data_IF_308136923523
#
_entry.id   IF_308136923523
#
_cell.length_a   1.000
_cell.length_b   1.000
_cell.length_c   1.000
_cell.angle_alpha   90.00
_cell.angle_beta   90.00
_cell.angle_gamma   90.00
#
_symmetry.space_group_name_H-M   'P 1'
#
loop_
_entity.id
_entity.type
_entity.pdbx_description
1 polymer ?
#
# COMPACT_ATOMS: atom_id res chain seq x y z
N UNK A 1 -1.53 4.88 24.75
CA UNK A 1 -0.76 6.07 23.52
C UNK A 1 -1.81 6.49 22.70
N UNK A 2 -1.83 7.48 21.83
CA UNK A 2 -2.83 8.46 21.08
C UNK A 2 -1.79 9.23 20.43
N UNK A 3 -1.24 9.53 19.02
CA UNK A 3 -0.45 9.75 18.17
C UNK A 3 -1.13 9.94 16.60
N UNK A 4 -1.49 11.52 16.16
CA UNK A 4 -1.62 11.95 14.75
C UNK A 4 -0.70 11.92 14.35
N UNK A 5 0.56 10.97 14.87
CA UNK A 5 1.90 11.49 14.08
C UNK A 5 1.76 10.26 12.86
N UNK A 6 2.56 10.34 11.77
CA UNK A 6 2.90 9.25 11.22
C UNK A 6 3.99 8.35 11.85
N UNK A 7 4.26 7.59 12.43
CA UNK A 7 5.25 7.23 12.47
C UNK A 7 4.75 5.44 13.68
N UNK A 8 5.92 4.44 13.13
CA UNK A 8 5.58 3.39 13.68
C UNK A 8 5.04 2.76 14.89
N UNK A 9 4.25 2.04 15.19
CA UNK A 9 3.85 1.82 16.56
C UNK A 9 4.39 0.10 16.52
N UNK A 10 5.08 -0.02 17.72
CA UNK A 10 4.93 -1.34 18.14
C UNK A 10 4.16 -2.05 19.18
N UNK A 11 3.92 -3.58 19.72
CA UNK A 11 3.56 -4.25 20.10
C UNK A 11 4.27 -3.99 21.60
N UNK A 12 5.72 -3.77 21.57
CA UNK A 12 6.31 -3.72 22.79
C UNK A 12 6.68 -1.90 23.21
N UNK A 13 5.93 -1.17 22.33
CA UNK A 13 6.23 0.63 22.49
C UNK A 13 5.33 0.43 24.14
N UNK A 14 5.80 1.22 25.00
CA UNK A 14 5.41 2.00 26.05
C UNK A 14 3.98 2.82 25.82
N UNK A 15 2.86 2.17 26.61
CA UNK A 15 1.87 3.25 26.74
C UNK A 15 2.23 4.60 27.59
N UNK A 16 2.11 5.88 27.04
CA UNK A 16 2.65 6.89 27.83
C UNK A 16 1.09 7.47 28.16
N UNK A 17 1.18 8.66 28.98
CA UNK A 17 -0.20 8.90 29.62
C UNK A 17 -1.05 9.46 28.25
N UNK A 18 -2.15 9.18 28.41
CA UNK A 18 -3.59 9.86 27.39
C UNK A 18 -3.15 10.97 27.33
N UNK A 19 -3.64 11.70 25.83
CA UNK A 19 -3.91 12.80 26.19
C UNK A 19 -5.22 13.67 26.41
N UNK A 20 -5.38 14.42 26.88
CA UNK A 20 -6.32 15.25 27.40
C UNK A 20 -7.44 15.53 26.32
N UNK A 21 -6.74 16.36 25.04
CA UNK A 21 -6.50 16.97 23.92
C UNK A 21 -5.75 17.10 23.01
N UNK A 22 -6.64 17.06 21.63
CA UNK A 22 -5.85 16.30 20.63
C UNK A 22 -6.27 17.80 19.53
N UNK A 23 -5.09 18.31 18.91
CA UNK A 23 -5.52 19.24 17.88
C UNK A 23 -5.24 19.13 16.27
N UNK A 24 -5.48 19.27 15.64
CA UNK A 24 -5.98 18.67 14.22
C UNK A 24 -6.21 19.49 13.01
N UNK A 25 -5.29 20.20 11.68
CA UNK A 25 -5.70 20.76 10.97
C UNK A 25 -5.41 20.37 9.54
N UNK A 26 -6.95 20.11 9.32
CA UNK A 26 -6.57 19.71 7.76
C UNK A 26 -7.49 20.19 6.53
N UNK A 27 -7.19 20.11 5.24
CA UNK A 27 -7.95 20.61 4.21
C UNK A 27 -9.31 20.40 3.78
N UNK A 28 -10.17 20.83 3.59
CA UNK A 28 -11.82 20.56 3.69
C UNK A 28 -12.25 19.17 3.33
N UNK A 29 -11.41 18.49 2.53
CA UNK A 29 -11.61 17.32 2.04
C UNK A 29 -10.53 16.45 2.85
N UNK A 30 -9.53 16.46 3.84
CA UNK A 30 -8.66 16.21 4.24
C UNK A 30 -9.17 14.55 5.09
N UNK A 31 -8.57 13.64 4.82
CA UNK A 31 -9.03 12.37 6.11
C UNK A 31 -8.07 12.14 7.62
N UNK A 32 -7.63 12.65 8.11
CA UNK A 32 -6.40 12.22 8.73
C UNK A 32 -6.94 10.74 9.96
N UNK A 33 -5.50 10.49 10.32
CA UNK A 33 -5.70 9.32 10.77
C UNK A 33 -5.36 9.55 12.64
N UNK A 34 -6.19 9.01 13.56
CA UNK A 34 -5.06 8.81 14.67
C UNK A 34 -5.00 7.36 14.72
N UNK A 35 -3.90 7.16 15.47
CA UNK A 35 -3.20 5.26 16.00
C UNK A 35 -3.63 5.45 17.56
N UNK A 36 -4.33 5.15 17.70
CA UNK A 36 -4.69 4.52 19.19
C UNK A 36 -3.97 3.18 19.98
N UNK A 37 -3.58 3.21 20.98
CA UNK A 37 -2.83 1.67 21.55
C UNK A 37 -3.13 1.78 23.19
N UNK A 38 -4.23 1.38 23.77
CA UNK A 38 -4.58 1.05 25.25
C UNK A 38 -3.90 -0.16 26.10
N UNK A 39 -3.64 0.01 26.87
CA UNK A 39 -3.20 -1.69 27.63
C UNK A 39 -3.99 -1.27 28.72
N UNK A 40 -4.88 -3.07 28.79
CA UNK A 40 -6.07 -3.57 29.63
C UNK A 40 -5.37 -4.61 29.97
N UNK A 41 -6.29 -5.61 31.04
CA UNK A 41 -6.53 -6.61 31.30
C UNK A 41 -7.93 -7.36 30.43
N UNK A 42 -8.51 -6.43 29.99
CA UNK A 42 -10.19 -6.59 29.69
C UNK A 42 -9.50 -7.67 28.20
N UNK A 43 -10.67 -7.98 27.96
CA UNK A 43 -10.93 -8.65 26.66
C UNK A 43 -10.91 -7.96 25.08
N UNK A 44 -11.30 -6.88 25.60
CA UNK A 44 -11.56 -5.85 24.51
C UNK A 44 -11.99 -4.46 24.79
N UNK A 45 -11.47 -3.51 23.73
CA UNK A 45 -11.78 -1.96 24.00
C UNK A 45 -13.14 -1.42 23.31
N UNK A 46 -13.57 -0.38 23.99
CA UNK A 46 -15.23 0.16 22.76
C UNK A 46 -14.33 1.15 22.70
N UNK A 47 -13.52 1.69 21.24
CA UNK A 47 -13.25 3.08 21.35
C UNK A 47 -14.74 3.79 20.59
N UNK A 48 -14.95 4.89 20.87
CA UNK A 48 -16.04 6.04 20.17
C UNK A 48 -15.91 6.94 19.72
N UNK A 49 -16.13 7.57 18.95
CA UNK A 49 -16.10 8.93 18.71
C UNK A 49 -17.25 9.40 18.47
N UNK A 50 -17.56 11.04 19.11
CA UNK A 50 -18.55 11.72 19.24
C UNK A 50 -18.20 12.80 18.73
N UNK A 51 -19.33 13.62 17.97
CA UNK A 51 -19.29 15.34 17.71
C UNK A 51 -20.45 15.31 16.44
N UNK A 52 -20.03 16.44 15.44
CA UNK A 52 -20.70 16.80 14.37
C UNK A 52 -19.79 16.83 13.54
N UNK A 53 -20.38 16.60 12.13
CA UNK A 53 -19.42 17.02 11.33
C UNK A 53 -18.20 15.88 10.59
N UNK A 54 -17.66 14.68 11.60
CA UNK A 54 -17.05 13.71 11.00
C UNK A 54 -17.87 12.31 11.66
N UNK A 55 -17.58 11.24 10.46
CA UNK A 55 -17.60 9.70 11.04
C UNK A 55 -16.39 9.31 11.50
N UNK A 56 -16.61 8.13 12.26
CA UNK A 56 -14.98 7.21 12.56
C UNK A 56 -15.15 6.37 11.73
N UNK A 57 -14.24 6.28 10.41
CA UNK A 57 -13.91 4.34 9.77
C UNK A 57 -12.90 3.76 11.07
N UNK A 58 -13.34 2.52 11.57
CA UNK A 58 -12.30 2.00 12.71
C UNK A 58 -11.55 0.76 11.48
N UNK A 59 -10.26 1.02 12.07
CA UNK A 59 -9.49 -0.77 11.78
C UNK A 59 -8.87 -1.15 12.83
N UNK A 60 -8.41 -2.10 12.87
CA UNK A 60 -7.74 -3.46 14.10
C UNK A 60 -6.54 -2.76 13.63
N UNK A 61 -5.29 -2.28 14.22
CA UNK A 61 -4.05 -2.33 14.11
C UNK A 61 -3.48 -3.73 14.16
N UNK A 62 -3.34 -4.75 13.17
CA UNK A 62 -3.05 -5.87 13.32
C UNK A 62 -1.11 -5.93 13.37
N UNK A 63 -0.23 -6.35 14.38
CA UNK A 63 1.22 -6.64 14.59
C UNK A 63 1.62 -7.62 13.35
N UNK A 64 2.71 -7.15 12.43
CA UNK A 64 3.38 -8.30 11.60
C UNK A 64 5.10 -8.50 12.21
N UNK A 65 5.02 -9.34 12.21
CA UNK A 65 6.88 -9.90 12.19
C UNK A 65 7.39 -9.08 10.84
N UNK A 66 8.98 -9.01 12.11
CA UNK A 66 9.88 -8.32 10.67
C UNK A 66 11.35 -9.29 11.11
N UNK A 67 11.40 -10.15 10.60
CA UNK A 67 12.34 -11.03 10.94
C UNK A 67 14.10 -10.87 10.52
N UNK A 68 14.01 -10.11 9.51
CA UNK A 68 15.20 -9.61 8.82
C UNK A 68 15.26 -8.11 8.67
N UNK A 69 16.22 -7.34 9.03
CA UNK A 69 16.75 -5.99 8.20
C UNK A 69 17.35 -6.14 6.51
N UNK A 70 16.83 -4.89 6.16
CA UNK A 70 16.62 -5.36 4.72
C UNK A 70 18.55 -5.47 4.31
N UNK A 71 19.75 -6.32 4.05
CA UNK A 71 20.52 -6.29 3.67
C UNK A 71 21.50 -7.14 3.93
N UNK A 72 20.69 -7.97 5.18
CA UNK A 72 21.33 -9.26 5.72
C UNK A 72 21.15 -10.05 4.94
N UNK A 73 21.52 -10.17 3.55
CA UNK A 73 21.97 -11.31 2.65
C UNK A 73 20.85 -12.14 2.28
N UNK A 74 19.64 -11.49 2.89
CA UNK A 74 18.19 -12.88 2.54
C UNK A 74 17.36 -11.91 0.92
N UNK A 75 17.88 -11.18 0.64
CA UNK A 75 17.34 -10.66 -0.88
C UNK A 75 18.31 -10.43 -1.86
N UNK A 76 18.54 -11.67 -2.93
CA UNK A 76 19.80 -11.84 -3.68
C UNK A 76 19.14 -10.46 -5.15
N UNK A 77 18.28 -9.71 -4.61
CA UNK A 77 18.25 -8.30 -5.21
C UNK A 77 19.16 -7.35 -4.46
N UNK A 78 19.25 -7.94 -3.48
CA UNK A 78 20.39 -7.04 -2.81
C UNK A 78 21.62 -5.83 -2.85
N UNK A 79 21.60 -5.67 -4.36
CA UNK A 79 22.62 -4.82 -4.92
C UNK A 79 22.29 -3.36 -4.68
N UNK A 80 20.93 -2.61 -4.26
CA UNK A 80 20.64 -1.57 -2.84
C UNK A 80 20.39 -1.70 -1.89
N UNK A 81 21.00 -2.73 -1.12
CA UNK A 81 20.99 -2.65 0.58
C UNK A 81 22.52 -3.24 0.93
N UNK A 82 22.86 -1.92 1.39
CA UNK A 82 24.37 -2.22 1.70
C UNK A 82 23.86 -2.75 2.96
N UNK A 83 25.43 -3.57 3.12
CA UNK A 83 25.83 -4.80 4.46
C UNK A 83 26.16 -4.09 5.20
N UNK A 84 25.22 -3.95 5.96
CA UNK A 84 25.39 -3.89 7.88
C UNK A 84 26.43 -4.95 8.64
N UNK A 85 27.33 -4.19 8.91
CA UNK A 85 27.89 -5.22 9.65
C UNK A 85 27.06 -5.88 10.75
N UNK A 86 27.17 -6.94 11.52
CA UNK A 86 25.91 -7.66 12.54
C UNK A 86 26.48 -6.80 13.56
N UNK A 87 25.51 -6.75 14.29
CA UNK A 87 25.45 -5.74 15.65
C UNK A 87 25.03 -4.28 15.58
N UNK A 88 25.20 -3.47 14.38
CA UNK A 88 25.37 -2.25 13.41
C UNK A 88 24.34 -1.88 13.42
N UNK A 89 23.27 -0.61 13.58
CA UNK A 89 22.04 -0.06 13.01
C UNK A 89 22.77 1.65 12.14
N UNK A 90 22.64 1.22 11.08
CA UNK A 90 22.25 2.39 10.36
C UNK A 90 21.85 3.26 10.75
N UNK A 91 22.06 4.71 10.84
CA UNK A 91 20.85 6.11 10.95
C UNK A 91 19.64 5.72 10.27
N UNK A 92 19.25 5.41 9.43
CA UNK A 92 17.79 5.04 8.34
C UNK A 92 16.98 3.79 8.92
N UNK A 93 17.80 3.36 9.76
CA UNK A 93 16.84 2.40 10.18
C UNK A 93 16.73 2.13 11.82
N UNK A 94 15.17 2.24 11.75
CA UNK A 94 14.56 3.00 13.19
C UNK A 94 14.87 1.91 13.98
N UNK A 95 14.70 0.84 13.16
CA UNK A 95 14.64 -0.68 14.54
C UNK A 95 15.47 -1.77 14.29
N UNK A 96 16.35 -2.67 14.61
CA UNK A 96 16.62 -3.89 14.32
C UNK A 96 16.22 -4.84 14.51
N UNK A 97 15.29 -5.97 13.49
CA UNK A 97 15.19 -7.18 13.67
C UNK A 97 15.68 -8.03 14.42
N UNK A 98 15.05 -9.04 15.37
CA UNK A 98 13.81 -9.54 14.58
C UNK A 98 12.77 -8.27 16.18
N UNK A 99 12.01 -8.26 14.93
CA UNK A 99 10.52 -7.17 16.21
C UNK A 99 9.12 -7.53 15.24
N UNK A 100 8.01 -6.63 16.11
CA UNK A 100 6.54 -6.76 15.34
C UNK A 100 6.44 -5.41 15.44
N UNK A 101 5.84 -4.95 14.39
CA UNK A 101 4.79 -3.51 14.01
C UNK A 101 3.68 -3.70 13.89
N UNK A 102 2.79 -2.82 14.09
CA UNK A 102 1.55 -2.39 13.71
C UNK A 102 1.61 -1.55 12.06
N UNK A 103 1.13 -2.51 11.10
CA UNK A 103 0.99 -2.19 9.97
C UNK A 103 -0.23 -2.48 9.31
N UNK A 104 -0.49 -3.73 9.65
CA UNK A 104 -1.74 -4.24 9.17
C UNK A 104 -3.21 -3.91 9.22
N UNK A 105 -4.00 -2.63 8.68
CA UNK A 105 -4.72 -1.67 9.07
C UNK A 105 -6.11 -3.33 8.66
N UNK A 106 -7.20 -3.64 9.61
CA UNK A 106 -7.96 -4.37 9.08
C UNK A 106 -9.85 -3.68 9.58
N UNK A 107 -10.23 -3.47 8.96
CA UNK A 107 -11.19 -2.36 8.71
C UNK A 107 -12.34 -3.71 9.91
N UNK A 108 -13.21 -2.63 10.96
CA UNK A 108 -14.10 -2.85 11.53
C UNK A 108 -15.30 -2.26 11.44
N UNK A 109 -16.44 -2.94 11.63
CA UNK A 109 -17.93 -2.50 11.58
C UNK A 109 -18.11 -1.21 12.74
N UNK A 110 -16.90 -1.38 13.56
CA UNK A 110 -17.42 -0.64 14.70
C UNK A 110 -16.27 -0.04 15.72
N UNK A 111 -15.90 1.04 16.67
CA UNK A 111 -14.37 0.66 17.39
C UNK A 111 -14.35 -0.31 18.30
N UNK A 112 -14.95 -1.33 18.10
CA UNK A 112 -14.96 -2.43 19.10
C UNK A 112 -13.33 -3.40 18.26
N UNK A 113 -12.27 -3.26 19.41
CA UNK A 113 -10.73 -3.84 18.85
C UNK A 113 -10.71 -5.17 19.96
N UNK A 114 -10.38 -6.00 19.66
CA UNK A 114 -9.79 -6.80 20.87
C UNK A 114 -8.53 -7.00 21.25
N UNK A 115 -8.43 -7.51 22.51
CA UNK A 115 -6.85 -7.05 23.28
C UNK A 115 -6.35 -8.19 23.09
N UNK A 116 -5.14 -8.24 22.61
CA UNK A 116 -3.82 -9.20 22.27
C UNK A 116 -2.50 -8.57 22.87
N UNK A 117 -2.07 -9.47 23.74
CA UNK A 117 -1.16 -9.39 24.95
C UNK A 117 -1.27 -7.52 25.43
N UNK A 118 -2.59 -8.12 25.72
CA UNK A 118 -2.51 -6.76 26.93
C UNK A 118 -2.98 -5.37 26.28
N UNK A 119 -2.93 -5.31 24.90
CA UNK A 119 -2.67 -4.21 24.36
C UNK A 119 -4.21 -4.61 23.29
N UNK A 120 -4.86 -3.38 22.87
CA UNK A 120 -5.61 -3.29 22.16
C UNK A 120 -4.97 -1.55 21.11
N UNK A 121 -4.92 -2.51 19.40
CA UNK A 121 -4.28 -1.06 18.54
C UNK A 121 -5.29 -0.85 17.80
N UNK A 122 -6.11 0.37 17.77
CA UNK A 122 -6.30 0.69 17.00
C UNK A 122 -6.21 1.85 16.02
N UNK A 123 -7.09 2.30 14.72
CA UNK A 123 -6.57 2.94 13.35
C UNK A 123 -7.95 3.81 13.43
N UNK A 124 -8.04 5.00 13.63
CA UNK A 124 -9.71 5.65 13.60
C UNK A 124 -9.15 6.92 12.38
N UNK A 125 -9.44 6.52 11.01
CA UNK A 125 -9.89 7.60 10.30
C UNK A 125 -11.28 8.63 10.36
N UNK A 126 -10.37 10.07 10.37
CA UNK A 126 -11.56 10.83 10.45
C UNK A 126 -12.53 10.84 8.85
N UNK A 127 -13.83 10.81 8.84
CA UNK A 127 -14.12 11.05 7.96
C UNK A 127 -15.40 12.67 7.26
N UNK A 128 -14.71 13.85 7.12
CA UNK A 128 -15.85 15.05 6.97
C UNK A 128 -16.97 14.50 6.10
N UNK A 129 -17.84 14.93 6.75
CA UNK A 129 -18.60 15.03 5.95
C UNK A 129 -19.16 15.43 4.77
N UNK A 130 -19.90 15.60 3.52
CA UNK A 130 -19.80 15.56 2.53
C UNK A 130 -19.55 17.42 2.30
N UNK A 131 -20.28 18.03 3.18
CA UNK A 131 -20.64 19.49 2.77
C UNK A 131 -19.97 20.09 4.06
N UNK A 132 -19.30 19.44 4.76
CA UNK A 132 -18.44 20.31 5.69
C UNK A 132 -17.63 21.67 5.65
N UNK A 133 -18.05 22.42 6.28
CA UNK A 133 -17.58 23.66 5.81
C UNK A 133 -16.33 24.54 6.26
N UNK A 134 -15.35 25.40 6.29
CA UNK A 134 -14.60 25.43 6.64
C UNK A 134 -14.78 26.32 8.33
N UNK A 135 -13.93 25.79 9.14
CA UNK A 135 -14.29 25.96 10.50
C UNK A 135 -13.74 25.40 12.13
N UNK A 136 -13.98 25.58 12.95
CA UNK A 136 -13.37 24.78 14.07
C UNK A 136 -14.74 23.51 14.43
N UNK A 137 -14.34 22.51 14.83
CA UNK A 137 -15.11 21.65 15.64
C UNK A 137 -14.86 20.45 16.49
N UNK A 138 -15.61 20.54 17.08
CA UNK A 138 -15.23 19.59 18.14
C UNK A 138 -15.50 18.18 18.75
N UNK A 139 -14.68 17.35 19.13
CA UNK A 139 -15.29 16.10 18.89
C UNK A 139 -14.78 15.76 20.30
N UNK A 140 -15.32 14.21 20.37
CA UNK A 140 -14.71 13.65 21.74
C UNK A 140 -14.73 12.16 21.48
N UNK A 141 -13.50 11.75 21.70
CA UNK A 141 -12.61 10.40 21.25
C UNK A 141 -12.60 9.72 22.54
N UNK A 142 -12.69 8.77 22.72
CA UNK A 142 -12.62 7.74 23.68
C UNK A 142 -12.96 6.74 24.08
N UNK A 143 -12.67 5.94 25.01
CA UNK A 143 -12.61 4.26 25.02
C UNK A 143 -13.19 3.61 26.06
N UNK A 144 -13.77 3.07 26.44
CA UNK A 144 -14.51 2.10 27.28
C UNK A 144 -13.77 0.44 27.54
N UNK A 145 -13.72 0.39 28.73
CA UNK A 145 -12.83 -0.81 28.80
C UNK A 145 -13.82 -1.50 30.20
N UNK A 146 -13.40 -2.96 30.84
CA UNK A 146 -14.00 -3.30 32.23
C UNK A 146 -13.04 -3.02 33.07
N UNK A 147 -11.78 -2.14 33.20
CA UNK A 147 -11.00 -1.01 33.88
C UNK A 147 -11.27 0.08 34.56
N UNK A 148 -12.37 0.30 33.15
CA UNK A 148 -12.32 2.33 33.28
C UNK A 148 -12.20 2.83 31.84
N UNK A 149 -12.72 4.05 32.10
CA UNK A 149 -12.97 5.05 31.30
C UNK A 149 -12.38 6.23 30.36
N UNK A 150 -12.19 6.51 29.52
CA UNK A 150 -10.96 7.32 28.84
C UNK A 150 -11.70 7.89 27.75
N UNK A 151 -11.14 9.74 27.70
CA UNK A 151 -12.32 10.22 26.68
C UNK A 151 -11.67 11.43 26.57
N UNK A 152 -10.90 12.05 25.94
CA UNK A 152 -10.29 13.40 24.91
C UNK A 152 -11.02 14.07 24.31
N UNK A 153 -11.14 15.36 24.04
CA UNK A 153 -11.50 16.40 23.45
C UNK A 153 -10.27 16.32 22.15
N UNK A 154 -11.02 16.83 20.95
CA UNK A 154 -10.43 16.71 19.94
C UNK A 154 -10.42 18.01 18.88
N UNK A 155 -9.87 18.62 18.85
CA UNK A 155 -10.03 20.11 18.47
C UNK A 155 -10.00 19.81 16.66
N UNK A 156 -10.59 19.88 16.00
CA UNK A 156 -10.51 19.75 14.21
C UNK A 156 -10.48 21.51 13.37
N UNK A 157 -9.43 21.94 13.18
CA UNK A 157 -9.69 23.20 12.07
C UNK A 157 -9.58 22.73 10.59
N UNK A 158 -10.86 22.90 10.00
CA UNK A 158 -10.91 22.86 8.97
C UNK A 158 -10.58 23.78 7.99
N UNK A 159 -9.56 23.87 7.32
CA UNK A 159 -8.93 24.80 6.36
C UNK A 159 -10.50 24.84 4.84
N UNK A 160 -9.99 26.33 4.16
CA UNK A 160 -10.97 26.81 3.20
C UNK A 160 -10.16 25.79 1.76
N UNK A 161 -9.17 25.82 2.52
CA UNK A 161 -8.62 24.52 1.26
C UNK A 161 -8.75 23.63 0.85
N UNK A 162 -9.26 22.65 0.27
CA UNK A 162 -9.46 21.67 -0.97
C UNK A 162 -8.40 20.82 -1.67
N UNK A 163 -7.77 19.66 -1.47
CA UNK A 163 -6.68 18.98 -1.71
C UNK A 163 -7.19 18.42 -3.38
N UNK A 164 -7.27 18.67 -4.85
CA UNK A 164 -7.39 18.64 -5.76
C UNK A 164 -7.56 17.15 -6.05
N UNK A 165 -8.03 16.14 -6.96
CA UNK A 165 -8.25 14.76 -6.82
C UNK A 165 -6.78 14.59 -7.83
N UNK A 166 -6.59 15.00 -8.91
CA UNK A 166 -5.53 15.22 -9.64
C UNK A 166 -4.31 16.58 -9.86
N UNK A 167 -4.24 16.14 -8.47
CA UNK A 167 -2.70 17.26 -7.71
C UNK A 167 -1.67 16.83 -8.21
N UNK A 168 -1.24 15.83 -8.36
CA UNK A 168 -0.07 15.09 -9.38
C UNK A 168 -0.45 13.71 -9.36
N UNK A 169 0.08 13.04 -10.43
CA UNK A 169 0.07 11.63 -10.87
C UNK A 169 0.51 10.62 -9.50
N UNK A 170 -0.04 10.05 -9.16
CA UNK A 170 0.72 8.71 -8.15
C UNK A 170 -0.02 7.92 -8.87
N UNK A 171 0.94 6.80 -8.91
CA UNK A 171 1.20 5.05 -9.69
C UNK A 171 1.86 4.51 -8.26
N UNK A 172 1.34 3.35 -8.00
CA UNK A 172 2.08 2.39 -6.92
C UNK A 172 2.30 0.80 -8.15
N UNK A 173 3.08 0.03 -7.90
CA UNK A 173 3.22 -0.85 -8.51
C UNK A 173 3.21 -1.80 -7.42
N UNK A 174 2.27 -2.97 -7.62
CA UNK A 174 2.19 -4.30 -7.08
C UNK A 174 2.02 -5.32 -8.15
N UNK A 175 2.03 -6.81 -7.81
CA UNK A 175 1.94 -7.56 -8.63
C UNK A 175 0.35 -8.11 -8.37
N UNK A 176 0.02 -8.24 -9.83
CA UNK A 176 -1.19 -9.10 -10.15
C UNK A 176 -1.09 -10.56 -9.50
N UNK A 177 0.26 -11.56 -9.71
CA UNK A 177 -0.03 -12.58 -9.47
C UNK A 177 0.14 -12.57 -7.79
N UNK A 178 0.76 -11.60 -7.36
CA UNK A 178 0.22 -11.62 -5.32
C UNK A 178 -0.66 -11.67 -4.87
N UNK A 179 -1.75 -11.05 -5.75
CA UNK A 179 -2.69 -10.97 -4.93
C UNK A 179 -3.58 -12.57 -5.17
N UNK A 180 -3.52 -13.05 -6.74
CA UNK A 180 -3.99 -14.51 -7.01
C UNK A 180 -2.79 -15.90 -5.67
N UNK A 181 -1.88 -15.57 -5.00
CA UNK A 181 -1.09 -16.35 -4.60
C UNK A 181 -1.81 -15.75 -2.78
N UNK A 182 -1.64 -14.62 -2.19
CA UNK A 182 -2.12 -14.47 -0.91
C UNK A 182 -3.37 -14.92 -0.63
N UNK A 183 -4.27 -14.61 -1.80
CA UNK A 183 -5.84 -14.65 -1.75
C UNK A 183 -6.40 -16.43 -2.22
N UNK A 184 -5.48 -16.99 -2.55
CA UNK A 184 -5.43 -18.06 -2.68
C UNK A 184 -6.57 -17.94 -4.21
N UNK A 185 -7.10 -17.31 -5.35
CA UNK A 185 -7.95 -17.23 -6.46
C UNK A 185 -7.37 -17.31 -7.55
N UNK A 186 -7.43 -18.10 -8.20
CA UNK A 186 -7.05 -18.06 -9.69
C UNK A 186 -7.26 -17.09 -10.46
N UNK A 187 -6.14 -16.50 -10.94
CA UNK A 187 -6.17 -14.82 -12.14
C UNK A 187 -7.05 -16.02 -12.83
N UNK A 188 -8.01 -14.28 -13.24
CA UNK A 188 -8.57 -14.31 -14.73
C UNK A 188 -10.17 -14.66 -14.26
N UNK A 189 -10.23 -15.32 -12.63
CA UNK A 189 -11.78 -15.26 -12.51
C UNK A 189 -12.51 -14.55 -11.89
N UNK A 190 -13.46 -14.64 -11.61
CA UNK A 190 -14.70 -13.71 -11.03
C UNK A 190 -14.11 -13.10 -9.76
N UNK A 191 -13.64 -14.14 -8.63
CA UNK A 191 -13.37 -14.14 -7.40
C UNK A 191 -12.04 -13.44 -7.37
N UNK A 192 -11.02 -13.74 -8.29
CA UNK A 192 -9.97 -12.87 -8.34
C UNK A 192 -9.97 -11.30 -8.77
N UNK A 193 -11.05 -11.17 -9.75
CA UNK A 193 -11.32 -10.01 -10.57
C UNK A 193 -12.05 -9.06 -9.00
N UNK A 194 -12.54 -9.82 -8.58
CA UNK A 194 -13.81 -8.69 -7.41
C UNK A 194 -12.75 -8.26 -6.18
N UNK A 195 -11.31 -9.31 -5.95
CA UNK A 195 -10.32 -9.12 -4.90
C UNK A 195 -9.42 -7.75 -5.73
N UNK A 196 -9.23 -7.92 -7.28
CA UNK A 196 -8.77 -6.66 -7.90
C UNK A 196 -9.20 -5.53 -7.78
N UNK A 197 -10.89 -5.59 -7.70
CA UNK A 197 -11.56 -4.83 -7.35
C UNK A 197 -11.59 -3.74 -6.07
N UNK A 198 -11.31 -4.63 -5.13
CA UNK A 198 -11.10 -4.07 -3.61
C UNK A 198 -9.22 -3.25 -3.72
N UNK A 199 -8.93 -3.83 -4.62
CA UNK A 199 -7.59 -3.31 -4.11
C UNK A 199 -7.51 -2.17 -5.01
N UNK A 200 -8.23 -1.93 -6.23
CA UNK A 200 -8.15 -0.57 -6.98
C UNK A 200 -9.06 0.37 -6.00
N UNK A 201 -9.80 -0.29 -5.40
CA UNK A 201 -11.18 0.99 -4.38
C UNK A 201 -9.89 1.53 -3.50
N UNK A 202 -9.15 0.56 -2.62
CA UNK A 202 -8.34 0.67 -1.92
C UNK A 202 -7.09 2.12 -2.55
N UNK A 203 -6.54 1.77 -3.73
CA UNK A 203 -5.85 2.75 -4.12
C UNK A 203 -6.46 3.91 -4.65
N UNK A 204 -7.54 3.57 -5.29
CA UNK A 204 -8.17 5.12 -5.59
C UNK A 204 -8.65 6.09 -4.28
N UNK A 205 -8.35 5.36 -3.05
CA UNK A 205 -8.99 6.34 -2.08
C UNK A 205 -7.76 7.04 -1.41
N UNK A 206 -6.53 6.52 -2.33
CA UNK A 206 -5.36 7.76 -1.89
C UNK A 206 -4.83 8.20 -3.39
N UNK A 207 -5.89 8.49 -3.72
CA UNK A 207 -6.05 9.36 -5.58
C UNK A 207 -4.68 8.88 -6.05
N UNK A 208 -4.81 7.68 -6.26
CA UNK A 208 -4.27 6.73 -7.51
C UNK A 208 -4.84 6.89 -8.37
N UNK A 209 -4.40 7.44 -10.01
CA UNK A 209 -5.22 7.24 -11.08
C UNK A 209 -4.09 6.31 -12.19
N UNK A 210 -3.06 6.12 -11.65
CA UNK A 210 -2.11 5.23 -12.68
C UNK A 210 -1.74 4.23 -12.07
N UNK A 211 -2.14 2.93 -13.22
CA UNK A 211 -2.01 1.63 -12.85
C UNK A 211 -1.05 1.10 -13.67
N UNK A 212 -0.58 -0.24 -12.89
CA UNK A 212 0.65 -0.90 -13.61
C UNK A 212 0.36 -1.93 -14.05
N UNK A 213 0.99 -2.22 -15.25
CA UNK A 213 0.75 -3.60 -16.22
C UNK A 213 2.04 -3.96 -16.28
N UNK A 214 2.46 -5.23 -15.71
CA UNK A 214 3.41 -6.19 -16.14
C UNK A 214 3.14 -7.03 -17.23
N UNK A 215 4.31 -7.17 -18.66
CA UNK A 215 4.19 -7.74 -19.69
C UNK A 215 4.47 -9.39 -18.99
N UNK A 216 4.28 -10.47 -19.27
CA UNK A 216 4.64 -11.69 -19.83
C UNK A 216 4.66 -12.23 -20.72
N UNK A 217 5.12 -13.15 -20.85
CA UNK A 217 5.74 -14.49 -22.22
C UNK A 217 4.14 -14.52 -23.19
N UNK A 218 3.13 -14.59 -22.36
CA UNK A 218 1.63 -15.06 -22.69
C UNK A 218 1.46 -13.96 -24.03
N UNK A 219 1.94 -12.92 -24.14
CA UNK A 219 1.69 -11.69 -25.23
C UNK A 219 2.16 -12.10 -26.48
N UNK A 220 3.21 -13.34 -26.20
CA UNK A 220 3.67 -13.63 -27.71
C UNK A 220 2.84 -14.65 -28.31
N UNK A 221 1.66 -14.47 -29.32
CA UNK A 221 0.88 -15.14 -29.57
C UNK A 221 1.22 -16.13 -30.79
N UNK A 222 2.48 -15.67 -31.55
CA UNK A 222 2.79 -16.17 -32.87
C UNK A 222 4.63 -16.24 -32.78
N UNK A 223 5.29 -17.19 -32.82
CA UNK A 223 7.11 -16.64 -32.86
C UNK A 223 7.30 -16.15 -34.10
N UNK A 224 7.22 -16.50 -35.33
CA UNK A 224 7.39 -16.39 -36.61
C UNK A 224 6.49 -16.41 -37.25
N UNK A 225 6.65 -15.27 -38.11
CA UNK A 225 6.54 -13.62 -37.85
C UNK A 225 6.38 -13.63 -36.29
N UNK A 226 7.08 -13.00 -35.51
CA UNK A 226 6.80 -12.41 -34.25
C UNK A 226 5.63 -11.38 -34.14
N UNK A 227 4.32 -12.19 -33.21
CA UNK A 227 3.25 -11.47 -33.03
C UNK A 227 3.04 -11.49 -31.86
N UNK A 228 1.99 -10.37 -31.44
CA UNK A 228 1.69 -10.06 -29.75
C UNK A 228 0.40 -10.01 -29.98
N UNK A 229 -0.58 -10.29 -28.73
CA UNK A 229 -1.79 -10.56 -28.26
C UNK A 229 -1.65 -10.18 -26.96
N UNK A 230 -2.15 -8.86 -26.77
CA UNK A 230 -2.96 -8.84 -25.18
C UNK A 230 -3.91 -8.85 -24.70
N UNK A 231 -5.02 -9.84 -25.28
CA UNK A 231 -6.63 -10.11 -25.23
C UNK A 231 -6.89 -10.62 -23.75
N UNK A 232 -6.10 -11.31 -23.29
CA UNK A 232 -5.42 -12.04 -21.64
C UNK A 232 -6.00 -10.93 -21.03
N UNK A 233 -5.16 -10.12 -20.85
CA UNK A 233 -4.92 -8.59 -20.09
C UNK A 233 -6.01 -7.77 -19.94
N UNK A 234 -7.25 -8.09 -21.27
CA UNK A 234 -8.57 -6.97 -21.07
C UNK A 234 -9.03 -7.36 -20.13
N UNK A 235 -9.70 -8.22 -19.36
CA UNK A 235 -10.37 -8.33 -18.56
C UNK A 235 -9.94 -7.39 -16.79
N UNK A 236 -8.27 -7.68 -16.50
CA UNK A 236 -7.63 -6.89 -15.64
C UNK A 236 -7.67 -5.43 -15.92
N UNK A 237 -7.41 -5.17 -17.41
CA UNK A 237 -7.43 -3.58 -17.66
C UNK A 237 -8.63 -3.13 -17.41
N UNK A 238 -9.74 -3.57 -17.78
CA UNK A 238 -10.99 -2.96 -17.41
C UNK A 238 -11.38 -3.12 -16.05
N UNK A 239 -11.21 -4.01 -15.03
CA UNK A 239 -11.53 -3.48 -14.18
C UNK A 239 -10.54 -2.45 -13.15
N UNK A 240 -9.67 -1.62 -13.95
CA UNK A 240 -9.13 -0.52 -13.52
C UNK A 240 -9.63 0.60 -14.08
N UNK A 241 -9.67 0.27 -15.23
CA UNK A 241 -10.86 1.51 -16.02
C UNK A 241 -11.99 1.91 -15.67
N UNK A 242 -13.06 0.77 -15.05
CA UNK A 242 -13.96 0.66 -14.61
C UNK A 242 -14.14 1.23 -13.08
N UNK A 243 -13.10 0.85 -12.02
CA UNK A 243 -12.91 1.43 -10.84
C UNK A 243 -12.81 2.77 -11.20
N UNK A 244 -11.93 3.74 -12.09
CA UNK A 244 -11.92 4.82 -11.69
C UNK A 244 -10.59 5.33 -12.22
N UNK A 245 -9.31 4.35 -12.32
CA UNK A 245 -7.97 4.72 -12.88
C UNK A 245 -8.21 4.89 -14.24
N UNK A 246 -7.17 6.13 -14.60
CA UNK A 246 -7.02 6.56 -16.14
C UNK A 246 -5.89 6.47 -17.42
N UNK A 247 -5.11 6.00 -16.10
CA UNK A 247 -3.78 6.19 -17.20
C UNK A 247 -3.08 4.57 -17.08
N UNK A 248 -2.79 3.84 -18.40
CA UNK A 248 -2.25 2.32 -17.54
C UNK A 248 -0.48 2.62 -18.18
N UNK A 249 0.20 2.61 -17.40
CA UNK A 249 1.70 2.42 -17.45
C UNK A 249 2.19 0.91 -17.51
N UNK A 250 2.48 0.34 -18.55
CA UNK A 250 3.43 -0.91 -19.12
C UNK A 250 4.88 -1.06 -18.78
N UNK A 251 4.63 -1.74 -18.27
CA UNK A 251 6.35 -2.28 -17.64
C UNK A 251 7.24 -2.81 -18.41
N UNK A 252 8.35 -2.42 -18.11
CA UNK A 252 9.27 -3.30 -19.03
C UNK A 252 9.24 -3.95 -20.42
N UNK A 253 9.86 -2.97 -21.12
CA UNK A 253 9.87 -3.43 -22.81
C UNK A 253 11.16 -3.79 -22.70
N UNK A 254 12.17 -4.03 -21.74
CA UNK A 254 12.97 -5.03 -22.05
C UNK A 254 13.68 -5.28 -20.63
N UNK A 255 14.16 -6.46 -20.89
CA UNK A 255 15.29 -7.07 -19.58
C UNK A 255 16.63 -6.44 -19.70
N UNK A 256 17.23 -6.74 -18.39
CA UNK A 256 18.27 -6.20 -18.12
C UNK A 256 19.38 -7.55 -18.13
N UNK A 257 20.57 -8.20 -18.86
CA UNK A 257 21.34 -9.25 -18.64
C UNK A 257 21.24 -9.70 -17.46
N UNK A 258 21.86 -11.06 -17.45
CA UNK A 258 21.51 -12.14 -16.25
C UNK A 258 22.72 -12.53 -16.29
N UNK A 259 22.92 -13.04 -14.83
CA UNK A 259 24.27 -13.87 -13.81
C UNK A 259 23.91 -15.32 -14.49
N UNK A 260 25.46 -15.89 -14.44
CA UNK A 260 25.03 -17.12 -14.29
C UNK A 260 24.38 -18.17 -13.60
N UNK A 261 23.84 -18.02 -12.52
CA UNK A 261 22.82 -18.23 -11.71
C UNK A 261 21.26 -18.30 -12.33
N UNK A 262 20.99 -17.00 -13.20
CA UNK A 262 19.58 -16.65 -13.37
C UNK A 262 19.20 -15.39 -13.07
N UNK A 263 19.76 -15.10 -12.17
CA UNK A 263 19.65 -13.66 -11.18
C UNK A 263 19.82 -12.43 -12.26
N UNK A 264 18.64 -11.43 -12.12
CA UNK A 264 18.99 -10.18 -12.97
C UNK A 264 20.33 -9.62 -12.75
N UNK A 265 21.15 -9.24 -13.38
CA UNK A 265 22.73 -8.81 -13.68
C UNK A 265 21.95 -7.01 -13.08
N UNK A 266 21.99 -6.34 -12.30
CA UNK A 266 21.71 -5.12 -11.80
C UNK A 266 22.80 -3.91 -12.53
N UNK A 267 23.79 -3.79 -12.89
CA UNK A 267 25.26 -3.13 -13.36
C UNK A 267 25.30 -3.62 -14.99
N UNK A 268 24.69 -4.75 -15.34
CA UNK A 268 24.72 -4.57 -16.95
C UNK A 268 24.07 -3.18 -17.45
N UNK A 269 25.16 -3.08 -18.49
CA UNK A 269 24.51 -2.13 -19.68
C UNK A 269 23.95 -3.07 -20.90
N UNK A 270 24.13 -4.50 -20.73
CA UNK A 270 23.27 -4.68 -21.84
C UNK A 270 21.90 -5.28 -21.90
N UNK A 271 21.26 -4.66 -22.09
CA UNK A 271 19.75 -5.23 -22.59
C UNK A 271 19.45 -6.46 -23.37
N UNK A 272 18.35 -7.44 -23.18
CA UNK A 272 17.69 -7.94 -23.94
C UNK A 272 16.28 -7.44 -23.82
N UNK A 273 15.57 -8.38 -24.99
CA UNK A 273 14.07 -8.15 -25.45
C UNK A 273 13.25 -8.78 -24.60
N UNK A 274 12.14 -8.38 -24.07
CA UNK A 274 11.06 -8.74 -22.77
C UNK A 274 10.74 -9.78 -22.86
N UNK A 275 10.72 -10.06 -24.39
CA UNK A 275 9.67 -11.99 -24.68
C UNK A 275 11.25 -12.55 -25.26
N UNK A 276 12.41 -12.09 -25.41
CA UNK A 276 13.43 -13.34 -25.60
C UNK A 276 14.75 -12.40 -24.95
N UNK A 277 15.03 -13.95 -23.49
CA UNK A 277 16.46 -13.36 -23.00
C UNK A 277 17.60 -13.50 -23.89
N UNK A 278 17.40 -14.19 -24.59
CA UNK A 278 18.87 -14.74 -25.57
C UNK A 278 18.92 -13.11 -26.86
N UNK A 279 17.65 -12.76 -27.04
CA UNK A 279 17.52 -11.24 -28.43
C UNK A 279 18.07 -10.57 -27.36
N UNK A 280 19.63 -9.94 -28.01
CA UNK A 280 19.87 -8.78 -27.22
C UNK A 280 19.46 -7.13 -28.88
N UNK A 281 18.97 -6.33 -27.04
CA UNK A 281 18.37 -5.20 -28.09
C UNK A 281 19.17 -4.35 -28.69
N UNK A 282 19.89 -4.37 -28.82
CA UNK A 282 21.47 -3.58 -29.83
C UNK A 282 21.54 -3.97 -30.95
N UNK A 283 20.43 -5.32 -31.63
CA UNK A 283 21.15 -6.16 -32.22
C UNK A 283 19.80 -5.22 -33.50
N UNK A 284 19.74 -5.60 -34.92
CA UNK A 284 19.17 -5.23 -35.84
C UNK A 284 17.63 -5.88 -35.70
N UNK A 285 17.67 -7.32 -35.57
CA UNK A 285 16.65 -8.09 -34.94
C UNK A 285 15.68 -7.91 -33.32
N UNK A 286 16.61 -7.36 -32.64
CA UNK A 286 16.03 -7.32 -31.18
C UNK A 286 15.21 -6.16 -31.28
N UNK A 287 15.90 -4.77 -32.17
CA UNK A 287 15.62 -3.30 -32.41
C UNK A 287 13.91 -3.87 -33.06
N UNK A 288 14.12 -4.68 -34.09
CA UNK A 288 13.07 -4.75 -34.56
C UNK A 288 11.40 -5.98 -33.62
N UNK A 289 12.03 -6.73 -33.25
CA UNK A 289 11.45 -7.51 -32.37
C UNK A 289 10.80 -6.40 -31.14
N UNK A 290 11.38 -5.27 -30.50
CA UNK A 290 10.81 -4.07 -29.74
C UNK A 290 10.04 -3.16 -30.33
N UNK A 291 10.46 -3.09 -31.73
CA UNK A 291 9.37 -1.86 -32.36
C UNK A 291 8.18 -2.99 -32.69
N UNK A 292 7.88 -4.16 -32.99
CA UNK A 292 6.50 -4.56 -33.43
C UNK A 292 5.90 -4.81 -32.10
N UNK A 293 6.53 -4.86 -30.82
CA UNK A 293 6.12 -5.38 -29.20
C UNK A 293 5.28 -4.12 -29.32
N UNK A 294 5.95 -2.59 -29.51
CA UNK A 294 5.49 -1.32 -29.22
C UNK A 294 4.25 -0.84 -30.09
N UNK A 295 4.59 -1.03 -31.52
CA UNK A 295 3.25 -1.26 -32.51
C UNK A 295 1.99 -1.88 -31.47
N UNK A 296 2.17 -3.22 -31.50
CA UNK A 296 1.17 -4.08 -31.49
C UNK A 296 0.44 -3.41 -30.02
N UNK A 297 1.25 -2.82 -28.75
CA UNK A 297 0.40 -2.31 -27.99
C UNK A 297 0.04 -1.10 -28.27
N UNK A 298 0.38 0.08 -29.04
CA UNK A 298 -0.25 0.99 -29.77
C UNK A 298 -1.58 0.52 -30.20
N UNK A 299 -1.79 -0.36 -30.78
CA UNK A 299 -2.94 -0.68 -31.18
C UNK A 299 -3.91 -1.27 -30.31
N UNK A 300 -3.80 -2.11 -29.53
CA UNK A 300 -4.50 -2.41 -28.48
C UNK A 300 -5.08 -1.74 -28.05
#
# INVERSE_FOLDING_TARGET
>A
MVTTREEFLYPDSLCGRLPEELQITIAGNGRPGIQLILETSGKKVNFFLKGKGFCGEWYEMKDIPVEYNTGDGVSQGGAMVLETPPGEKPDYVTRLAPFRVYDCLCRTDSGEIPVKNRKAAAYLCLVPDKDLEPGEYHLSLGAETEEGFWECSVSVKVCSVRIPEDAFPVTNWFSLEAISRFHHVEMGTPEYLDMLRAYIRAMRRLHQKIFYIQLDEQCVNIKEPIAFDFEYLTPVIQCFFEEGMEIMEIGALLHRGFLPDGSPDMYTDSFTCMMDKNLKFDTLEGYVHTVKLVQALASY
#
